data_IF_321120823139
#
_entry.id   IF_321120823139
#
_cell.length_a   1.000
_cell.length_b   1.000
_cell.length_c   1.000
_cell.angle_alpha   90.00
_cell.angle_beta   90.00
_cell.angle_gamma   90.00
#
_symmetry.space_group_name_H-M   'P 1'
#
loop_
_entity.id
_entity.type
_entity.pdbx_description
1 polymer ?
#
# COMPACT_ATOMS: atom_id res chain seq x y z
N UNK A 1 -39.56 26.19 -24.02
CA UNK A 1 -38.99 24.76 -24.13
C UNK A 1 -38.06 24.14 -23.36
N UNK A 2 -39.03 23.32 -23.40
CA UNK A 2 -38.18 22.19 -22.28
C UNK A 2 -37.31 21.37 -22.84
N UNK A 3 -35.73 21.99 -21.91
CA UNK A 3 -34.77 21.25 -22.10
C UNK A 3 -35.35 20.07 -21.80
N UNK A 4 -34.88 18.88 -23.01
CA UNK A 4 -34.79 17.31 -22.31
C UNK A 4 -33.80 17.19 -21.68
N UNK A 5 -34.19 16.68 -20.44
CA UNK A 5 -33.00 16.27 -19.61
C UNK A 5 -32.36 14.93 -20.07
N UNK A 6 -31.00 15.25 -20.82
CA UNK A 6 -30.28 13.98 -21.41
C UNK A 6 -30.02 13.62 -20.04
N UNK A 7 -30.91 12.04 -20.15
CA UNK A 7 -30.60 10.78 -19.06
C UNK A 7 -29.10 9.96 -19.87
N UNK A 8 -28.01 10.18 -18.63
CA UNK A 8 -26.74 9.88 -18.84
C UNK A 8 -26.73 8.35 -18.58
N UNK A 9 -25.92 7.45 -18.99
CA UNK A 9 -26.17 6.30 -18.80
C UNK A 9 -24.43 5.81 -18.68
N UNK A 10 -23.75 5.27 -17.15
CA UNK A 10 -23.02 5.20 -17.01
C UNK A 10 -22.24 3.42 -17.76
N UNK A 11 -20.97 3.29 -18.60
CA UNK A 11 -20.82 2.62 -18.76
C UNK A 11 -20.23 1.27 -18.15
N UNK A 12 -20.97 -0.17 -18.44
CA UNK A 12 -20.61 -1.39 -17.17
C UNK A 12 -19.32 -2.25 -17.61
N UNK A 13 -18.52 -2.26 -16.54
CA UNK A 13 -17.13 -3.07 -16.88
C UNK A 13 -17.12 -4.06 -16.60
N UNK A 14 -16.18 -5.13 -17.16
CA UNK A 14 -15.91 -6.66 -16.33
C UNK A 14 -15.04 -6.44 -15.41
N UNK A 15 -15.45 -6.72 -14.15
CA UNK A 15 -14.90 -6.73 -12.97
C UNK A 15 -14.22 -7.84 -12.39
N UNK A 16 -13.09 -8.97 -12.38
CA UNK A 16 -13.00 -9.35 -11.67
C UNK A 16 -11.74 -9.25 -10.56
N UNK A 17 -12.31 -9.84 -9.46
CA UNK A 17 -11.68 -9.65 -8.01
C UNK A 17 -10.30 -11.12 -8.12
N UNK A 18 -8.82 -10.61 -8.17
CA UNK A 18 -8.32 -11.65 -7.50
C UNK A 18 -8.09 -12.08 -6.16
N UNK A 19 -8.23 -13.28 -5.49
CA UNK A 19 -8.65 -13.61 -3.97
C UNK A 19 -7.48 -14.16 -3.49
N UNK A 20 -6.31 -13.17 -4.09
CA UNK A 20 -4.51 -14.02 -3.69
C UNK A 20 -4.37 -13.66 -2.41
N UNK A 21 -5.43 -12.26 -1.36
CA UNK A 21 -5.26 -11.54 -0.48
C UNK A 21 -6.26 -11.92 0.56
N UNK A 22 -6.97 -13.25 0.29
CA UNK A 22 -8.37 -13.60 1.09
C UNK A 22 -7.57 -14.73 1.80
N UNK A 23 -8.10 -14.59 3.22
CA UNK A 23 -7.31 -15.88 4.15
C UNK A 23 -8.65 -17.05 4.08
N UNK A 24 -8.40 -18.19 3.46
CA UNK A 24 -9.56 -18.77 3.69
C UNK A 24 -9.58 -19.64 5.19
N UNK A 25 -8.30 -19.28 5.93
CA UNK A 25 -7.87 -20.01 7.23
C UNK A 25 -7.56 -19.20 8.28
N UNK A 26 -7.52 -18.97 9.56
CA UNK A 26 -7.11 -18.14 10.33
C UNK A 26 -6.00 -18.87 11.45
N UNK A 27 -4.92 -19.25 11.26
CA UNK A 27 -4.19 -20.43 12.52
C UNK A 27 -2.96 -19.13 12.85
N UNK A 28 -2.62 -18.93 13.93
CA UNK A 28 -1.95 -18.17 14.59
C UNK A 28 -0.95 -18.59 15.29
N UNK A 29 -0.72 -20.30 14.94
CA UNK A 29 -0.06 -21.20 15.46
C UNK A 29 1.65 -21.30 14.98
N UNK A 30 1.77 -20.75 13.76
CA UNK A 30 3.03 -20.56 13.55
C UNK A 30 4.15 -19.51 13.74
N UNK A 31 5.39 -19.32 13.86
CA UNK A 31 6.24 -18.48 13.42
C UNK A 31 6.77 -17.76 12.39
N UNK A 32 7.44 -16.88 12.08
CA UNK A 32 7.32 -16.05 11.37
C UNK A 32 8.57 -16.44 10.79
N UNK A 33 9.14 -17.25 10.94
CA UNK A 33 10.02 -17.45 10.40
C UNK A 33 10.35 -18.16 8.50
N UNK A 34 9.03 -18.30 8.99
CA UNK A 34 8.25 -19.59 7.17
C UNK A 34 8.36 -18.40 6.40
N UNK A 35 7.98 -17.18 6.63
CA UNK A 35 7.89 -15.91 5.61
C UNK A 35 8.94 -16.00 4.47
N UNK A 36 9.74 -15.64 5.65
CA UNK A 36 11.23 -15.22 5.09
C UNK A 36 11.80 -16.20 4.26
N UNK A 37 11.65 -17.60 4.67
CA UNK A 37 12.10 -19.06 3.92
C UNK A 37 11.25 -18.96 2.35
N UNK A 38 9.58 -18.39 2.62
CA UNK A 38 8.84 -18.78 1.19
C UNK A 38 9.41 -17.65 0.15
N UNK A 39 9.44 -16.40 0.84
CA UNK A 39 9.64 -15.34 -0.26
C UNK A 39 11.23 -15.47 -0.74
N UNK A 40 12.23 -16.34 -0.24
CA UNK A 40 13.45 -16.22 -0.25
C UNK A 40 13.39 -17.27 -1.49
N UNK A 41 12.34 -18.10 -1.49
CA UNK A 41 12.16 -19.39 -2.55
C UNK A 41 12.33 -19.17 -3.66
N UNK A 42 10.81 -18.15 -3.32
CA UNK A 42 10.18 -17.59 -4.56
C UNK A 42 11.17 -16.49 -5.49
N UNK A 43 11.70 -15.57 -4.53
CA UNK A 43 12.51 -14.67 -5.26
C UNK A 43 13.82 -14.99 -5.87
N UNK A 44 14.34 -16.33 -5.21
CA UNK A 44 15.89 -16.46 -5.60
C UNK A 44 16.59 -17.24 -6.66
N UNK A 45 15.61 -18.00 -7.09
CA UNK A 45 14.93 -18.39 -8.63
C UNK A 45 15.08 -17.41 -9.85
N UNK A 46 14.88 -16.25 -9.69
CA UNK A 46 14.52 -14.58 -10.48
C UNK A 46 15.93 -14.22 -10.64
N UNK A 47 16.60 -13.95 -9.00
CA UNK A 47 17.48 -12.81 -9.04
C UNK A 47 18.47 -13.48 -9.11
N UNK A 48 18.53 -15.14 -9.19
CA UNK A 48 19.82 -15.52 -9.73
C UNK A 48 20.07 -15.87 -10.82
N UNK A 49 18.54 -15.77 -11.59
CA UNK A 49 18.57 -16.01 -13.08
C UNK A 49 19.38 -14.37 -14.03
N UNK A 50 19.24 -13.33 -13.31
CA UNK A 50 19.32 -12.14 -13.23
C UNK A 50 21.30 -11.99 -13.04
N UNK A 51 21.62 -12.32 -11.98
CA UNK A 51 22.78 -12.70 -11.39
C UNK A 51 23.67 -13.66 -12.71
N UNK A 52 23.44 -14.95 -12.35
CA UNK A 52 24.05 -15.14 -14.47
C UNK A 52 24.11 -14.91 -15.43
N UNK A 53 23.12 -14.09 -15.44
CA UNK A 53 23.55 -13.03 -17.01
C UNK A 53 24.16 -12.47 -16.87
N UNK A 54 24.11 -11.16 -15.37
CA UNK A 54 25.60 -10.50 -15.48
C UNK A 54 26.46 -10.94 -14.89
N UNK A 55 27.05 -11.90 -14.18
CA UNK A 55 28.36 -12.23 -13.73
C UNK A 55 28.81 -13.25 -14.17
N UNK A 56 27.98 -14.57 -14.81
CA UNK A 56 29.05 -15.78 -14.81
C UNK A 56 29.83 -15.51 -15.76
N UNK A 57 29.93 -14.21 -17.08
CA UNK A 57 30.70 -13.92 -17.71
C UNK A 57 31.75 -13.31 -17.45
N UNK A 58 31.63 -12.46 -16.71
CA UNK A 58 32.23 -11.30 -15.71
C UNK A 58 33.96 -12.09 -15.77
N UNK A 59 34.95 -11.61 -16.04
CA UNK A 59 36.60 -12.00 -15.55
C UNK A 59 36.99 -10.84 -15.23
N UNK A 60 37.40 -10.61 -13.91
CA UNK A 60 38.46 -9.43 -13.59
C UNK A 60 39.84 -10.12 -12.70
N UNK A 61 40.91 -9.59 -14.02
CA UNK A 61 42.23 -10.27 -13.36
C UNK A 61 42.50 -11.57 -13.75
N UNK A 62 41.49 -11.72 -14.34
CA UNK A 62 42.02 -13.38 -14.80
C UNK A 62 41.19 -14.09 -13.77
N UNK A 63 40.53 -14.00 -13.08
CA UNK A 63 39.51 -14.80 -12.53
C UNK A 63 38.02 -14.67 -12.91
N UNK A 64 37.44 -15.65 -12.73
CA UNK A 64 35.53 -15.37 -12.98
C UNK A 64 35.30 -15.51 -11.80
N UNK A 65 33.91 -14.23 -11.75
CA UNK A 65 33.44 -14.34 -11.06
C UNK A 65 32.09 -15.72 -10.52
N UNK A 66 32.41 -16.26 -9.54
CA UNK A 66 32.09 -17.62 -9.01
C UNK A 66 30.43 -17.44 -8.14
N UNK A 67 29.51 -18.06 -8.37
CA UNK A 67 28.49 -18.22 -7.30
C UNK A 67 28.62 -18.86 -5.80
N UNK A 68 28.29 -18.72 -4.97
CA UNK A 68 28.69 -19.23 -3.77
C UNK A 68 26.83 -19.45 -3.61
N UNK A 69 26.46 -20.83 -3.20
CA UNK A 69 25.10 -20.90 -2.59
C UNK A 69 24.87 -20.52 -1.20
N UNK A 70 26.15 -20.45 -0.25
CA UNK A 70 25.65 -20.34 1.08
C UNK A 70 26.25 -18.56 1.38
N UNK A 71 25.96 -17.80 2.00
CA UNK A 71 26.09 -16.47 2.33
C UNK A 71 27.39 -16.44 3.20
N UNK A 72 27.25 -17.70 4.63
CA UNK A 72 28.97 -17.74 5.00
C UNK A 72 30.15 -18.61 4.19
N UNK A 73 29.38 -18.90 2.86
CA UNK A 73 30.83 -19.71 2.36
C UNK A 73 31.63 -19.15 1.47
N UNK A 74 31.55 -17.44 1.70
CA UNK A 74 32.51 -16.85 1.09
C UNK A 74 34.07 -16.75 1.59
N UNK A 75 34.84 -15.71 0.61
CA UNK A 75 35.93 -16.29 1.16
C UNK A 75 36.52 -15.07 0.63
N UNK A 76 37.79 -14.69 1.33
CA UNK A 76 38.71 -13.42 1.77
C UNK A 76 39.13 -13.35 0.33
N UNK A 77 39.43 -11.99 -0.02
CA UNK A 77 40.17 -12.05 -1.77
C UNK A 77 39.12 -13.24 -2.81
N UNK A 78 38.22 -13.73 -2.80
CA UNK A 78 37.43 -14.81 -3.56
C UNK A 78 36.18 -13.51 -4.42
N UNK A 79 35.84 -12.90 -5.54
CA UNK A 79 35.46 -12.50 -6.03
C UNK A 79 34.23 -13.32 -6.05
N UNK A 80 33.16 -12.94 -5.95
CA UNK A 80 31.64 -14.09 -5.80
C UNK A 80 31.05 -12.88 -6.03
N UNK A 81 28.91 -14.05 -6.07
CA UNK A 81 27.87 -13.61 -6.04
C UNK A 81 27.06 -14.47 -5.12
N UNK A 82 26.57 -14.11 -4.66
CA UNK A 82 25.75 -14.30 -3.31
C UNK A 82 24.04 -14.28 -3.51
N UNK A 83 23.23 -14.73 -3.34
CA UNK A 83 21.44 -14.34 -3.39
C UNK A 83 21.13 -14.36 -1.72
N UNK A 84 20.43 -13.60 -1.28
CA UNK A 84 19.65 -13.80 0.00
C UNK A 84 18.78 -12.52 0.75
N UNK A 85 18.19 -12.72 1.41
CA UNK A 85 17.09 -11.48 2.11
C UNK A 85 18.26 -10.60 2.80
N UNK A 86 17.78 -9.31 2.68
CA UNK A 86 18.32 -8.28 3.21
C UNK A 86 17.90 -8.01 4.86
N UNK A 87 18.42 -7.77 5.92
CA UNK A 87 18.33 -7.42 6.85
C UNK A 87 18.49 -5.89 7.54
N UNK A 88 17.79 -5.24 7.83
CA UNK A 88 18.16 -4.19 8.45
C UNK A 88 18.74 -4.07 10.35
N UNK A 89 19.46 -3.84 10.09
CA UNK A 89 19.87 -3.91 11.66
C UNK A 89 19.72 -2.06 12.12
N UNK A 90 18.57 -1.58 12.48
CA UNK A 90 18.58 -0.14 13.20
C UNK A 90 18.48 -0.19 14.02
N UNK A 91 19.23 0.90 15.43
CA UNK A 91 19.05 1.08 16.29
C UNK A 91 17.73 1.52 17.10
N UNK A 92 17.13 2.26 15.86
CA UNK A 92 16.06 3.21 16.80
C UNK A 92 14.60 2.51 16.11
N UNK A 93 14.68 1.21 15.52
CA UNK A 93 13.54 0.36 15.52
C UNK A 93 12.51 0.25 16.62
N UNK A 94 11.67 -0.13 16.76
CA UNK A 94 11.04 -0.19 18.15
C UNK A 94 11.15 -1.72 18.54
N UNK A 95 11.43 -1.83 20.03
CA UNK A 95 12.03 -3.09 20.55
C UNK A 95 10.92 -3.51 21.72
N UNK A 96 9.69 -4.47 22.01
CA UNK A 96 9.38 -4.95 22.57
C UNK A 96 9.91 -5.28 23.69
N UNK A 97 11.11 -6.08 23.81
CA UNK A 97 11.49 -6.52 24.74
C UNK A 97 12.05 -5.05 25.75
N UNK A 98 12.65 -4.37 25.18
CA UNK A 98 13.14 -2.95 26.05
C UNK A 98 12.23 -2.26 26.19
N UNK A 99 10.77 -2.29 25.64
CA UNK A 99 9.79 -1.35 26.29
C UNK A 99 8.77 -2.23 26.97
N UNK A 100 9.49 -3.22 27.40
CA UNK A 100 8.82 -4.49 28.13
C UNK A 100 9.84 -4.00 29.97
N UNK A 101 11.20 -4.16 29.46
CA UNK A 101 12.06 -3.84 30.51
C UNK A 101 12.19 -2.46 30.86
N UNK A 102 11.42 -1.39 30.14
CA UNK A 102 11.44 0.12 31.01
C UNK A 102 10.03 0.39 31.54
N UNK A 103 9.13 -0.77 31.93
CA UNK A 103 7.71 -0.97 32.46
C UNK A 103 7.68 -0.64 33.66
N UNK A 104 8.55 0.81 34.40
CA UNK A 104 8.03 1.91 35.20
C UNK A 104 7.07 3.27 34.70
N UNK A 105 6.13 2.91 34.57
CA UNK A 105 4.84 3.72 34.23
C UNK A 105 5.50 5.48 33.49
N UNK A 106 5.49 5.09 32.72
CA UNK A 106 5.70 6.38 31.55
C UNK A 106 4.41 5.79 30.15
N UNK A 107 3.66 6.64 29.91
CA UNK A 107 3.03 6.85 28.62
C UNK A 107 4.05 6.09 27.45
N UNK A 108 3.24 5.26 26.64
CA UNK A 108 4.08 4.53 25.40
C UNK A 108 4.67 5.96 24.89
N UNK A 109 6.33 5.63 24.53
CA UNK A 109 7.38 6.98 23.66
C UNK A 109 5.89 7.16 22.55
N UNK A 110 6.26 8.22 21.59
CA UNK A 110 5.99 8.30 20.52
C UNK A 110 6.09 8.11 19.88
N UNK A 111 5.34 7.37 18.60
CA UNK A 111 6.03 6.37 17.61
C UNK A 111 6.90 7.73 16.68
N UNK A 112 8.25 6.80 16.15
CA UNK A 112 9.34 7.74 15.63
C UNK A 112 8.58 7.50 13.98
N UNK A 113 8.94 8.96 13.84
CA UNK A 113 8.84 8.77 12.18
C UNK A 113 9.40 8.15 10.94
N UNK A 114 10.55 7.61 11.49
CA UNK A 114 11.79 7.22 10.77
C UNK A 114 12.87 6.69 11.67
N UNK A 115 13.23 5.76 11.22
CA UNK A 115 14.21 4.59 12.42
C UNK A 115 15.55 4.58 11.44
N UNK A 116 15.81 5.67 10.74
CA UNK A 116 17.37 5.79 9.78
C UNK A 116 18.02 6.09 10.48
N UNK A 117 19.32 5.99 11.12
CA UNK A 117 20.64 6.35 11.35
C UNK A 117 22.00 5.56 10.57
N UNK A 118 22.22 6.98 10.07
CA UNK A 118 23.22 6.51 8.91
C UNK A 118 24.40 5.75 9.62
N UNK A 119 24.88 6.78 10.51
CA UNK A 119 25.86 6.40 11.60
C UNK A 119 25.81 4.60 11.84
N UNK A 120 25.24 4.10 12.40
CA UNK A 120 24.79 3.04 13.65
C UNK A 120 24.16 2.03 12.64
N UNK A 121 23.19 2.28 11.54
CA UNK A 121 22.42 1.36 10.39
C UNK A 121 23.51 0.29 9.78
N UNK A 122 22.97 -0.84 9.84
CA UNK A 122 23.75 -2.04 9.59
C UNK A 122 23.20 -2.99 8.45
N UNK A 123 23.60 -2.90 7.19
CA UNK A 123 22.84 -3.96 6.17
C UNK A 123 23.41 -5.07 5.98
N UNK A 124 22.78 -6.15 6.44
CA UNK A 124 23.12 -7.39 6.08
C UNK A 124 22.41 -8.33 5.09
N UNK A 125 22.95 -9.13 4.66
CA UNK A 125 22.58 -10.54 3.95
C UNK A 125 21.85 -11.59 4.66
N UNK A 126 21.28 -12.27 4.84
CA UNK A 126 20.87 -13.70 5.33
C UNK A 126 20.31 -14.92 4.58
N UNK A 127 20.83 -15.92 4.66
CA UNK A 127 19.87 -17.50 3.89
C UNK A 127 19.73 -18.40 5.04
N UNK A 128 19.57 -19.40 5.06
CA UNK A 128 19.56 -20.65 5.38
C UNK A 128 20.84 -20.94 6.46
N UNK A 129 22.30 -20.45 5.98
CA UNK A 129 23.34 -20.55 6.82
C UNK A 129 23.93 -19.59 7.60
N UNK A 130 23.12 -18.41 7.39
CA UNK A 130 23.54 -17.26 8.49
C UNK A 130 23.45 -15.60 8.15
N UNK A 131 24.17 -14.94 9.05
CA UNK A 131 24.27 -13.49 8.30
C UNK A 131 25.39 -13.21 8.07
N UNK A 132 25.64 -12.27 6.79
CA UNK A 132 26.71 -11.49 6.50
C UNK A 132 26.71 -9.89 6.04
N UNK A 133 27.31 -9.31 6.86
CA UNK A 133 27.37 -7.61 7.23
C UNK A 133 27.70 -7.02 5.84
N UNK A 134 27.10 -6.61 5.03
CA UNK A 134 27.14 -5.74 3.95
C UNK A 134 27.83 -4.48 3.87
N UNK A 135 28.96 -4.17 3.13
CA UNK A 135 29.68 -2.48 3.26
C UNK A 135 29.52 -2.36 1.56
N UNK A 136 30.39 -0.94 1.44
CA UNK A 136 30.51 -0.37 0.05
C UNK A 136 29.55 0.29 -0.09
N UNK A 137 30.12 1.26 -0.51
CA UNK A 137 28.91 2.46 -1.44
C UNK A 137 27.95 2.28 -2.18
N UNK A 138 27.72 0.91 -2.90
CA UNK A 138 26.52 0.62 -3.85
C UNK A 138 25.42 -0.15 -2.85
N UNK A 139 25.18 -0.66 -2.05
CA UNK A 139 24.64 -1.04 -0.74
C UNK A 139 23.69 0.16 -0.64
N UNK A 140 25.01 1.03 0.22
CA UNK A 140 24.19 2.27 1.16
C UNK A 140 23.40 3.21 -0.59
N UNK A 141 23.45 3.20 -1.37
CA UNK A 141 22.58 4.54 -2.16
C UNK A 141 21.61 3.14 -2.73
N UNK A 142 21.05 2.51 -2.55
CA UNK A 142 20.23 1.51 -3.07
C UNK A 142 18.87 1.60 -2.37
N UNK A 143 18.98 1.91 -1.22
CA UNK A 143 17.59 2.28 -0.23
C UNK A 143 17.02 1.05 0.11
N UNK A 144 17.64 -0.07 0.48
CA UNK A 144 16.71 -1.00 0.67
C UNK A 144 16.31 -1.19 2.09
N UNK A 145 15.12 -1.72 2.28
CA UNK A 145 14.46 -2.20 3.54
C UNK A 145 14.49 -3.70 3.57
N UNK A 146 14.36 -4.14 5.09
CA UNK A 146 14.36 -5.24 6.05
C UNK A 146 13.23 -6.07 4.87
N UNK A 147 13.60 -7.49 4.88
CA UNK A 147 12.92 -8.53 4.04
C UNK A 147 13.13 -8.44 2.22
N UNK A 148 13.86 -7.19 1.65
CA UNK A 148 14.17 -7.38 -0.32
C UNK A 148 15.12 -9.12 -0.04
N UNK A 149 14.45 -9.50 -1.36
CA UNK A 149 15.57 -10.45 -2.15
C UNK A 149 16.25 -10.03 -2.54
N UNK A 150 18.07 -10.39 -2.26
CA UNK A 150 18.68 -9.54 -3.64
C UNK A 150 20.23 -10.23 -4.06
N UNK A 151 20.32 -10.23 -4.98
CA UNK A 151 22.09 -10.92 -5.86
C UNK A 151 22.70 -9.68 -5.94
N UNK A 152 23.96 -10.18 -4.57
CA UNK A 152 25.37 -9.23 -4.78
C UNK A 152 26.36 -10.14 -4.89
N UNK A 153 27.22 -8.75 -5.61
CA UNK A 153 28.79 -9.37 -6.41
C UNK A 153 29.81 -8.38 -5.40
N UNK A 154 30.59 -9.08 -5.28
CA UNK A 154 31.66 -8.73 -4.41
C UNK A 154 32.81 -9.71 -3.74
N UNK A 155 33.33 -9.15 -2.87
CA UNK A 155 34.22 -9.98 -2.13
C UNK A 155 33.91 -9.38 -0.41
N UNK A 156 34.83 -10.76 -0.01
CA UNK A 156 34.90 -10.74 1.62
C UNK A 156 35.84 -9.69 1.82
N UNK A 157 36.34 -8.82 3.05
CA UNK A 157 36.82 -7.99 3.81
C UNK A 157 37.81 -8.94 4.71
N UNK A 158 39.19 -8.23 4.82
CA UNK A 158 39.74 -8.74 5.99
C UNK A 158 39.31 -8.60 7.66
N UNK A 159 37.94 -7.91 7.65
CA UNK A 159 36.94 -7.70 8.48
C UNK A 159 36.00 -8.47 8.82
N UNK A 160 35.92 -9.63 7.90
CA UNK A 160 34.47 -10.56 8.05
C UNK A 160 33.25 -9.87 7.25
N UNK A 161 33.42 -8.66 6.73
CA UNK A 161 32.06 -7.94 5.96
C UNK A 161 32.36 -8.74 4.42
N UNK A 162 31.32 -8.18 3.42
CA UNK A 162 31.44 -8.60 2.04
C UNK A 162 31.30 -7.09 1.55
N UNK A 163 32.31 -5.97 0.99
CA UNK A 163 32.19 -5.02 -0.08
C UNK A 163 31.41 -5.51 -1.21
N UNK A 164 30.06 -4.59 -1.16
CA UNK A 164 29.37 -4.92 -2.45
C UNK A 164 29.84 -3.79 -3.80
N UNK A 165 29.99 -4.72 -4.79
CA UNK A 165 30.47 -3.84 -5.88
C UNK A 165 29.45 -3.70 -6.98
N UNK A 166 28.61 -4.93 -6.92
CA UNK A 166 27.41 -4.51 -7.92
C UNK A 166 26.24 -5.66 -7.18
N UNK A 167 24.98 -5.16 -7.56
CA UNK A 167 23.77 -5.56 -7.31
C UNK A 167 23.12 -5.91 -8.29
N UNK A 168 21.89 -6.99 -8.12
CA UNK A 168 20.45 -7.07 -8.79
C UNK A 168 19.18 -7.42 -8.09
N UNK A 169 18.52 -6.85 -8.58
CA UNK A 169 16.96 -7.25 -7.96
C UNK A 169 16.22 -7.79 -8.82
N UNK A 170 15.18 -8.65 -8.36
CA UNK A 170 13.69 -9.49 -8.60
C UNK A 170 13.50 -8.62 -10.25
N UNK A 171 13.59 -7.40 -10.41
CA UNK A 171 12.75 -6.36 -11.43
C UNK A 171 11.57 -6.49 -11.30
N UNK A 172 11.00 -5.73 -12.51
CA UNK A 172 9.16 -5.88 -12.96
C UNK A 172 9.07 -7.26 -12.99
N UNK A 173 7.80 -7.87 -12.59
CA UNK A 173 7.07 -9.32 -13.39
C UNK A 173 7.32 -9.23 -14.77
N UNK A 174 6.79 -10.23 -15.00
CA UNK A 174 5.99 -10.56 -16.77
C UNK A 174 4.48 -9.52 -16.48
N UNK A 175 4.17 -8.98 -17.29
CA UNK A 175 2.90 -8.13 -17.47
C UNK A 175 2.01 -9.13 -18.46
N UNK A 176 0.89 -9.25 -18.40
CA UNK A 176 -0.18 -9.43 -19.39
C UNK A 176 -0.47 -8.01 -20.22
N UNK A 177 -0.12 -8.25 -21.15
CA UNK A 177 -0.45 -7.02 -22.01
C UNK A 177 -2.47 -6.71 -22.26
N UNK A 178 -2.03 -5.21 -22.09
CA UNK A 178 -3.41 -4.51 -21.77
C UNK A 178 -4.21 -5.21 -23.03
N UNK A 179 -5.84 -5.09 -23.00
CA UNK A 179 -6.75 -4.74 -24.18
C UNK A 179 -6.48 -2.95 -24.33
N UNK A 180 -5.95 -2.73 -25.92
CA UNK A 180 -5.60 -1.49 -26.26
C UNK A 180 -6.84 -1.37 -27.34
N UNK A 181 -7.71 -0.54 -27.60
CA UNK A 181 -8.57 -0.77 -28.93
C UNK A 181 -7.66 0.33 -30.13
N UNK A 182 -7.86 -0.37 -31.00
CA UNK A 182 -7.39 -0.22 -32.56
C UNK A 182 -7.78 1.32 -32.86
N UNK A 183 -9.08 1.74 -32.71
CA UNK A 183 -9.36 3.10 -32.45
C UNK A 183 -9.36 3.84 -31.11
N UNK A 184 -9.62 5.28 -30.75
CA UNK A 184 -9.49 5.43 -29.58
C UNK A 184 -10.97 5.58 -29.42
N UNK A 185 -11.28 5.31 -28.08
CA UNK A 185 -12.69 5.60 -28.22
C UNK A 185 -13.40 6.94 -27.60
N UNK A 186 -14.26 7.43 -28.50
CA UNK A 186 -14.59 8.73 -28.40
C UNK A 186 -15.37 8.97 -27.22
N UNK A 187 -15.82 8.43 -26.09
CA UNK A 187 -15.45 7.88 -24.49
C UNK A 187 -14.59 7.58 -24.04
N UNK A 188 -14.54 8.45 -22.81
CA UNK A 188 -13.60 8.11 -21.95
C UNK A 188 -14.54 6.99 -20.95
N UNK A 189 -13.56 5.91 -20.40
CA UNK A 189 -14.06 5.52 -19.52
C UNK A 189 -13.24 5.53 -18.00
N UNK A 190 -13.46 5.75 -16.80
CA UNK A 190 -12.51 6.17 -15.80
C UNK A 190 -13.26 5.16 -14.75
N UNK A 191 -11.35 4.95 -13.86
CA UNK A 191 -11.90 3.95 -12.58
C UNK A 191 -11.78 5.50 -11.52
N UNK A 192 -12.60 5.76 -10.59
CA UNK A 192 -11.99 6.76 -9.52
C UNK A 192 -11.26 6.02 -8.44
N UNK A 193 -10.64 6.69 -7.92
CA UNK A 193 -9.76 6.24 -6.89
C UNK A 193 -10.13 7.11 -5.28
N UNK A 194 -10.22 7.02 -4.56
CA UNK A 194 -10.17 7.60 -3.30
C UNK A 194 -9.76 6.98 -2.17
N UNK A 195 -9.66 7.89 -0.93
CA UNK A 195 -8.84 7.47 0.31
C UNK A 195 -8.68 7.97 1.32
N UNK A 196 -9.39 7.73 2.68
CA UNK A 196 -8.92 8.33 3.95
C UNK A 196 -10.49 9.72 4.03
N UNK A 197 -11.19 9.10 3.76
CA UNK A 197 -12.27 10.01 4.07
C UNK A 197 -13.02 10.52 5.14
N UNK A 198 -12.19 9.34 6.33
CA UNK A 198 -11.80 9.41 7.97
C UNK A 198 -13.41 10.37 8.17
N UNK A 199 -14.18 9.34 8.10
CA UNK A 199 -16.06 9.76 8.39
C UNK A 199 -15.31 9.64 9.80
N UNK A 200 -15.99 10.99 10.71
CA UNK A 200 -16.36 10.93 12.40
C UNK A 200 -18.13 10.96 13.19
N UNK A 201 -18.89 10.82 12.09
CA UNK A 201 -20.34 11.03 12.33
C UNK A 201 -20.75 12.30 13.33
N UNK A 202 -20.16 13.27 13.09
CA UNK A 202 -20.32 14.64 13.23
C UNK A 202 -21.26 15.30 12.60
N UNK A 203 -22.07 16.20 13.30
CA UNK A 203 -23.46 16.92 12.47
C UNK A 203 -22.75 17.66 10.85
N UNK A 204 -21.58 18.21 11.47
CA UNK A 204 -21.20 18.50 10.06
C UNK A 204 -19.99 17.76 9.97
N UNK A 205 -20.28 16.53 8.58
CA UNK A 205 -19.58 16.23 8.19
C UNK A 205 -19.13 16.96 6.69
N UNK A 206 -17.75 16.79 6.22
CA UNK A 206 -17.22 17.42 5.12
C UNK A 206 -18.32 18.12 4.24
N UNK A 207 -18.40 19.16 3.98
CA UNK A 207 -19.32 19.69 2.60
C UNK A 207 -18.62 19.07 1.26
N UNK A 208 -17.58 18.98 1.05
CA UNK A 208 -16.66 18.30 0.38
C UNK A 208 -16.96 16.90 -0.09
N UNK A 209 -17.41 15.77 0.88
CA UNK A 209 -18.34 14.21 0.92
C UNK A 209 -19.41 14.77 0.35
N UNK A 210 -20.11 15.60 0.79
CA UNK A 210 -21.83 15.53 0.27
C UNK A 210 -21.42 16.08 -1.55
N UNK A 211 -20.50 16.83 -1.93
CA UNK A 211 -20.53 17.41 -2.98
C UNK A 211 -19.88 16.49 -3.64
N UNK A 212 -18.55 15.36 -3.56
CA UNK A 212 -18.27 14.53 -3.93
C UNK A 212 -19.60 13.22 -4.81
N UNK A 213 -20.00 12.96 -3.27
CA UNK A 213 -21.09 12.01 -3.54
C UNK A 213 -22.07 12.69 -4.73
N UNK A 214 -22.32 14.13 -4.70
CA UNK A 214 -23.45 14.69 -5.92
C UNK A 214 -22.96 14.40 -6.81
N UNK A 215 -21.65 14.73 -7.16
CA UNK A 215 -20.68 14.12 -8.41
C UNK A 215 -20.69 13.22 -8.74
N UNK A 216 -20.30 12.40 -7.97
CA UNK A 216 -20.10 10.71 -8.79
C UNK A 216 -22.14 10.38 -8.99
N UNK A 217 -22.88 10.98 -8.04
CA UNK A 217 -24.50 10.56 -8.39
C UNK A 217 -24.92 11.58 -10.01
N UNK A 218 -23.85 12.34 -10.28
CA UNK A 218 -24.69 13.27 -11.49
C UNK A 218 -25.46 14.14 -11.02
N UNK A 219 -25.72 14.75 -9.82
CA UNK A 219 -26.56 15.55 -9.03
C UNK A 219 -26.13 16.92 -9.22
N UNK A 220 -24.39 17.22 -9.14
CA UNK A 220 -24.01 18.21 -9.24
C UNK A 220 -23.26 18.94 -10.32
N UNK A 221 -22.91 20.10 -10.77
CA UNK A 221 -22.32 20.42 -12.05
C UNK A 221 -22.76 21.23 -12.97
N UNK A 222 -22.11 21.38 -13.99
CA UNK A 222 -23.04 21.63 -15.72
C UNK A 222 -23.09 20.30 -16.08
N UNK A 223 -23.68 20.27 -17.50
CA UNK A 223 -24.01 19.00 -18.25
C UNK A 223 -23.03 18.66 -18.81
N UNK A 224 -21.74 19.30 -18.89
CA UNK A 224 -20.56 18.69 -18.98
C UNK A 224 -19.79 18.22 -18.26
N UNK A 225 -19.94 18.41 -16.75
CA UNK A 225 -19.46 18.23 -15.43
C UNK A 225 -20.55 16.33 -15.15
N UNK A 226 -21.69 16.64 -15.71
CA UNK A 226 -22.54 15.48 -15.48
C UNK A 226 -21.84 14.21 -16.97
N UNK A 227 -21.98 14.73 -17.84
CA UNK A 227 -21.27 13.92 -18.98
C UNK A 227 -19.68 13.28 -18.47
N UNK A 228 -18.75 14.15 -17.90
CA UNK A 228 -17.43 13.39 -17.14
C UNK A 228 -17.93 12.83 -15.62
N UNK A 229 -18.81 12.60 -14.79
CA UNK A 229 -19.08 11.86 -14.18
C UNK A 229 -19.87 10.65 -14.47
N UNK A 230 -20.64 10.78 -15.71
CA UNK A 230 -21.32 9.46 -16.34
C UNK A 230 -20.43 8.60 -16.73
N UNK A 231 -18.79 8.92 -17.02
CA UNK A 231 -17.71 8.27 -18.15
C UNK A 231 -17.03 7.89 -16.78
N UNK A 232 -17.43 7.75 -15.33
CA UNK A 232 -16.83 6.65 -14.41
C UNK A 232 -17.63 5.59 -14.19
N UNK A 233 -17.57 3.87 -14.16
CA UNK A 233 -17.74 3.35 -14.38
C UNK A 233 -17.53 2.26 -12.66
N UNK A 234 -16.48 2.90 -11.93
CA UNK A 234 -16.56 2.15 -10.79
C UNK A 234 -15.49 3.68 -9.96
N UNK A 235 -15.70 3.37 -8.37
CA UNK A 235 -15.08 3.85 -7.22
C UNK A 235 -14.30 2.68 -6.82
N UNK A 236 -12.93 2.78 -6.15
CA UNK A 236 -12.14 2.34 -5.22
C UNK A 236 -12.42 3.23 -4.34
N UNK A 237 -12.17 2.81 -3.09
CA UNK A 237 -12.00 3.43 -2.05
C UNK A 237 -11.01 2.38 -0.95
N UNK A 238 -9.74 2.93 -0.83
CA UNK A 238 -8.72 2.50 0.00
C UNK A 238 -8.74 2.38 0.85
N UNK A 239 -9.15 2.11 1.68
CA UNK A 239 -9.07 2.56 3.47
C UNK A 239 -9.10 3.77 3.82
N UNK A 240 -9.12 3.94 5.27
CA UNK A 240 -9.23 4.57 6.18
C UNK A 240 -10.70 5.61 5.98
N UNK A 241 -11.86 4.91 5.62
CA UNK A 241 -13.23 5.39 6.05
C UNK A 241 -13.84 5.74 6.80
N UNK A 242 -13.47 5.27 7.76
CA UNK A 242 -13.76 5.61 9.34
C UNK A 242 -12.50 6.90 9.80
N UNK A 243 -12.70 7.27 10.80
CA UNK A 243 -11.67 7.67 11.76
C UNK A 243 -11.54 7.24 12.90
N UNK A 244 -9.91 7.51 13.38
CA UNK A 244 -9.74 6.64 14.30
C UNK A 244 -10.21 6.90 15.36
N UNK A 245 -10.93 6.17 16.70
CA UNK A 245 -11.58 6.15 17.51
C UNK A 245 -11.59 7.20 18.65
N UNK A 246 -9.79 7.30 18.54
CA UNK A 246 -9.68 8.76 19.77
C UNK A 246 -9.70 9.81 19.25
N UNK A 247 -10.10 10.19 17.92
CA UNK A 247 -10.41 11.87 17.35
C UNK A 247 -11.67 11.65 17.67
N UNK A 248 -12.79 10.55 17.93
CA UNK A 248 -14.09 10.74 18.36
C UNK A 248 -14.31 10.67 19.81
N UNK A 249 -13.55 10.29 20.73
CA UNK A 249 -13.23 11.07 22.06
C UNK A 249 -12.96 12.05 22.49
N UNK A 250 -12.22 13.30 21.71
CA UNK A 250 -11.51 14.29 21.79
C UNK A 250 -12.29 15.14 21.54
N UNK A 251 -13.53 14.90 20.95
CA UNK A 251 -14.74 15.88 20.11
C UNK A 251 -15.82 15.77 21.70
N UNK A 252 -16.01 14.70 21.70
CA UNK A 252 -16.95 14.35 22.60
C UNK A 252 -16.31 15.03 23.99
N UNK A 253 -15.43 14.66 24.48
CA UNK A 253 -14.27 15.41 25.53
C UNK A 253 -14.50 16.70 25.59
N UNK A 254 -14.33 17.58 24.59
CA UNK A 254 -14.68 19.32 24.38
C UNK A 254 -15.89 19.65 24.40
N UNK A 255 -16.80 18.36 23.83
CA UNK A 255 -18.42 18.99 24.26
C UNK A 255 -18.51 18.71 25.73
N UNK A 256 -18.56 17.12 26.31
CA UNK A 256 -18.35 17.52 27.86
C UNK A 256 -17.91 18.06 28.60
N UNK A 257 -16.60 18.92 28.25
CA UNK A 257 -16.08 19.97 29.05
C UNK A 257 -16.63 21.32 29.37
N UNK A 258 -17.78 21.17 28.20
CA UNK A 258 -18.92 22.34 28.60
C UNK A 258 -20.27 22.48 29.80
N UNK A 259 -19.94 21.01 30.15
CA UNK A 259 -20.77 20.47 31.45
C UNK A 259 -19.64 20.21 32.45
N UNK A 260 -19.96 20.78 33.59
CA UNK A 260 -19.39 20.15 34.63
C UNK A 260 -18.60 19.05 35.35
N UNK A 261 -18.38 17.88 34.67
CA UNK A 261 -17.75 16.95 35.47
C UNK A 261 -16.56 16.19 35.94
N UNK A 262 -16.19 15.68 36.97
CA UNK A 262 -14.77 15.34 36.82
C UNK A 262 -14.15 14.31 36.23
N UNK A 263 -12.65 14.98 35.71
CA UNK A 263 -11.65 13.45 35.47
C UNK A 263 -11.51 12.33 35.83
N UNK A 264 -12.32 11.02 35.37
CA UNK A 264 -11.66 10.01 35.79
C UNK A 264 -10.28 9.63 35.13
N UNK A 265 -9.33 8.76 35.58
CA UNK A 265 -8.44 7.93 35.38
C UNK A 265 -8.57 7.06 34.16
N UNK A 266 -7.59 7.39 33.28
CA UNK A 266 -7.57 6.17 31.69
C UNK A 266 -7.39 5.12 32.87
N UNK A 267 -8.72 4.50 32.51
CA UNK A 267 -8.26 3.12 32.88
C UNK A 267 -7.99 2.23 31.57
N UNK A 268 -6.78 1.31 31.61
CA UNK A 268 -6.52 0.40 29.87
C UNK A 268 -7.36 -0.40 30.50
N UNK A 269 -8.10 -0.61 29.01
CA UNK A 269 -9.70 -1.48 28.75
C UNK A 269 -10.59 -0.55 28.01
N UNK A 270 -11.42 -1.67 26.83
CA UNK A 270 -12.25 -1.00 26.25
C UNK A 270 -13.33 -0.81 27.15
N UNK A 271 -13.73 0.44 26.58
CA UNK A 271 -15.08 1.13 27.98
C UNK A 271 -16.19 1.23 26.45
N UNK A 272 -17.50 0.17 26.74
CA UNK A 272 -18.07 0.31 25.91
C UNK A 272 -19.27 1.54 26.12
N UNK A 273 -18.66 2.41 27.23
CA UNK A 273 -19.50 3.72 26.75
C UNK A 273 -18.97 4.76 25.84
N UNK A 274 -17.25 4.74 25.01
CA UNK A 274 -17.06 5.01 23.90
C UNK A 274 -17.75 4.56 22.69
N UNK A 275 -18.28 3.59 22.47
CA UNK A 275 -18.88 3.12 21.24
C UNK A 275 -19.79 4.42 20.40
N UNK A 276 -19.46 4.32 19.22
CA UNK A 276 -19.92 5.95 18.44
C UNK A 276 -20.11 5.05 17.10
N UNK A 277 -21.54 4.67 16.55
CA UNK A 277 -22.22 3.92 15.81
C UNK A 277 -22.63 5.18 14.48
N UNK A 278 -22.28 6.58 15.11
CA UNK A 278 -22.78 7.29 13.98
C UNK A 278 -22.01 7.49 12.82
N UNK A 279 -20.66 7.17 13.05
CA UNK A 279 -19.68 6.55 11.51
C UNK A 279 -19.79 6.14 10.68
N UNK A 280 -20.11 4.87 11.65
CA UNK A 280 -20.56 3.69 10.45
C UNK A 280 -22.10 3.81 9.50
N UNK A 281 -22.58 4.23 9.94
CA UNK A 281 -24.12 4.52 9.77
C UNK A 281 -23.56 5.75 8.72
N UNK A 282 -23.18 6.46 8.95
CA UNK A 282 -23.03 7.63 7.60
C UNK A 282 -22.14 7.06 6.65
N UNK A 283 -21.41 6.30 6.92
CA UNK A 283 -20.88 5.51 5.81
C UNK A 283 -21.65 4.50 4.69
N UNK A 284 -22.36 3.42 5.80
CA UNK A 284 -23.06 2.67 5.37
C UNK A 284 -24.24 3.03 3.85
N UNK A 285 -24.90 4.42 4.93
CA UNK A 285 -25.81 5.08 3.90
C UNK A 285 -25.18 5.92 2.47
N UNK A 286 -23.59 6.76 3.03
CA UNK A 286 -22.76 7.16 1.83
C UNK A 286 -22.71 5.86 0.81
N UNK A 287 -22.51 4.56 1.01
CA UNK A 287 -21.88 3.44 0.41
C UNK A 287 -23.53 2.88 -0.51
N UNK A 288 -24.73 3.11 0.09
CA UNK A 288 -26.06 2.71 -0.13
C UNK A 288 -26.77 3.70 -1.22
N UNK A 289 -26.00 5.01 -1.32
CA UNK A 289 -26.50 6.19 -2.37
C UNK A 289 -25.99 5.59 -3.39
N UNK A 290 -24.25 6.00 -3.92
CA UNK A 290 -23.70 5.65 -4.59
C UNK A 290 -23.90 4.61 -5.17
N UNK A 291 -24.34 3.39 -4.18
CA UNK A 291 -24.30 1.70 -5.36
C UNK A 291 -25.52 1.85 -5.97
N UNK A 292 -26.61 3.26 -5.78
CA UNK A 292 -27.42 3.14 -6.29
C UNK A 292 -27.21 2.76 -8.22
N UNK A 293 -26.10 3.50 -8.63
CA UNK A 293 -25.99 3.95 -9.73
C UNK A 293 -24.38 3.76 -10.16
N UNK A 294 -23.55 3.67 -9.17
CA UNK A 294 -21.73 3.30 -9.37
C UNK A 294 -21.53 2.24 -8.99
N UNK A 295 -20.75 1.10 -9.33
CA UNK A 295 -19.81 0.43 -8.74
C UNK A 295 -18.80 0.91 -7.71
N UNK A 296 -18.90 0.53 -6.60
CA UNK A 296 -17.80 0.96 -5.12
C UNK A 296 -17.28 -0.44 -4.68
N UNK A 297 -16.11 -0.32 -4.93
CA UNK A 297 -14.92 -1.26 -4.19
C UNK A 297 -14.48 -0.77 -2.89
N UNK A 298 -14.72 -1.44 -1.61
CA UNK A 298 -14.13 -1.25 -0.25
C UNK A 298 -13.30 -2.11 0.14
N UNK A 299 -12.37 -0.74 0.53
CA UNK A 299 -11.25 -1.50 0.93
C UNK A 299 -10.87 -0.97 2.14
N UNK A 300 -10.65 -1.91 3.61
CA UNK A 300 -9.96 -2.05 4.58
C UNK A 300 -8.92 -0.90 4.96
N UNK A 301 -8.32 -0.11 5.89
CA UNK A 301 -7.44 0.70 6.09
C UNK A 301 -6.80 0.62 7.78
N UNK A 302 -6.19 1.29 8.00
CA UNK A 302 -6.06 1.65 9.53
C UNK A 302 -6.32 1.65 10.46
N UNK A 303 -7.31 2.56 10.30
CA UNK A 303 -8.65 2.82 11.30
C UNK A 303 -9.64 2.46 11.14
N UNK A 304 -10.08 1.56 10.14
CA UNK A 304 -11.05 0.60 9.77
C UNK A 304 -11.24 -0.30 10.77
N UNK A 305 -12.49 -0.86 10.79
CA UNK A 305 -12.33 -2.16 11.54
C UNK A 305 -12.56 -3.49 11.11
N UNK A 306 -11.58 -3.47 10.54
CA UNK A 306 -10.77 -4.42 10.30
C UNK A 306 -9.52 -5.23 10.61
N UNK A 307 -9.07 -6.77 11.29
CA UNK A 307 -7.99 -6.66 11.28
C UNK A 307 -6.79 -5.84 11.33
N UNK A 308 -6.02 -6.00 12.37
CA UNK A 308 -4.65 -5.01 12.42
C UNK A 308 -3.77 -5.47 11.31
N UNK A 309 -2.98 -6.97 10.93
CA UNK A 309 -1.96 -7.25 10.30
C UNK A 309 -2.85 -7.45 8.90
N UNK A 310 -1.57 -7.43 8.39
CA UNK A 310 -2.06 -7.78 6.32
C UNK A 310 -2.02 -8.79 6.15
N UNK A 311 -2.54 -9.38 5.70
CA UNK A 311 -3.53 -8.98 4.62
C UNK A 311 -5.00 -8.73 5.44
N UNK A 312 -5.13 -7.12 5.73
CA UNK A 312 -6.75 -7.05 6.19
C UNK A 312 -7.68 -7.52 5.57
N UNK A 313 -8.57 -8.61 5.96
CA UNK A 313 -9.79 -9.03 5.70
C UNK A 313 -11.05 -7.77 5.53
N UNK A 314 -11.83 -8.47 4.60
CA UNK A 314 -13.03 -7.43 4.02
C UNK A 314 -14.05 -7.27 5.46
N UNK A 315 -13.94 -5.82 5.49
CA UNK A 315 -15.07 -6.01 6.66
C UNK A 315 -16.50 -6.13 6.46
N UNK A 316 -16.62 -6.51 7.72
CA UNK A 316 -17.84 -7.46 8.13
C UNK A 316 -19.17 -6.95 7.51
N UNK A 317 -20.10 -7.72 6.75
CA UNK A 317 -21.50 -7.04 6.04
C UNK A 317 -22.19 -6.46 7.24
N UNK A 318 -22.26 -6.87 8.61
CA UNK A 318 -23.11 -6.81 9.43
C UNK A 318 -22.86 -5.05 9.70
N UNK A 319 -21.99 -4.75 9.74
CA UNK A 319 -21.33 -3.08 9.47
C UNK A 319 -21.98 -2.08 8.12
N UNK A 320 -22.83 -2.77 7.49
CA UNK A 320 -23.34 -2.21 6.15
C UNK A 320 -24.65 -2.40 6.08
N UNK A 321 -26.19 -2.31 7.27
CA UNK A 321 -27.13 -2.71 7.02
C UNK A 321 -28.04 -2.28 5.73
N UNK A 322 -27.70 -1.36 5.04
CA UNK A 322 -28.14 -0.89 3.79
C UNK A 322 -27.30 -1.06 2.93
N UNK A 323 -26.19 -0.73 3.01
CA UNK A 323 -25.35 -1.19 1.21
C UNK A 323 -24.97 -2.78 1.06
N UNK A 324 -25.03 -3.28 2.31
CA UNK A 324 -25.10 -5.05 2.51
C UNK A 324 -26.19 -5.58 0.67
N UNK A 325 -27.50 -4.74 0.62
CA UNK A 325 -28.01 -5.23 -0.19
C UNK A 325 -27.44 -5.26 -1.87
N UNK A 326 -26.55 -4.32 -2.05
CA UNK A 326 -25.97 -4.02 -3.18
C UNK A 326 -24.60 -5.54 -3.48
N UNK A 327 -24.30 -6.41 -2.25
CA UNK A 327 -23.08 -7.14 -1.96
C UNK A 327 -23.36 -7.85 -3.13
N UNK A 328 -21.95 -7.91 -4.32
CA UNK A 328 -22.49 -9.12 -5.45
C UNK A 328 -22.73 -8.12 -6.77
N UNK A 329 -23.23 -7.39 -6.43
CA UNK A 329 -24.00 -6.18 -8.07
C UNK A 329 -22.93 -5.28 -7.92
N UNK A 330 -22.99 -4.25 -7.53
CA UNK A 330 -22.51 -2.59 -7.07
C UNK A 330 -21.96 -2.48 -6.09
N UNK A 331 -21.56 -3.16 -4.70
CA UNK A 331 -21.10 -3.30 -3.56
C UNK A 331 -20.36 -4.25 -3.29
N UNK A 332 -18.85 -4.29 -3.58
CA UNK A 332 -17.60 -5.19 -3.57
C UNK A 332 -16.74 -4.51 -2.54
N UNK A 333 -17.34 -5.17 -1.23
CA UNK A 333 -16.17 -5.42 -0.02
C UNK A 333 -14.68 -5.96 -0.10
N UNK A 334 -13.70 -5.87 0.11
CA UNK A 334 -12.23 -6.66 -0.51
C UNK A 334 -11.01 -6.18 0.53
N UNK A 335 -10.45 -6.85 0.22
CA UNK A 335 -9.25 -6.84 1.29
C UNK A 335 -8.41 -6.03 1.18
N UNK A 336 -7.02 -5.38 2.19
CA UNK A 336 -6.16 -5.15 2.06
C UNK A 336 -4.36 -5.61 2.09
N UNK A 337 -3.66 -5.89 1.16
CA UNK A 337 -3.92 -5.57 -0.26
C UNK A 337 -4.69 -5.84 -0.96
N UNK A 338 -5.47 -4.73 -2.21
CA UNK A 338 -6.19 -5.34 -2.70
C UNK A 338 -6.25 -5.64 -4.77
N UNK A 339 -6.26 -6.74 -5.31
CA UNK A 339 -5.72 -6.82 -6.60
C UNK A 339 -7.12 -7.27 -7.69
N UNK A 340 -7.32 -6.48 -8.80
CA UNK A 340 -8.61 -6.67 -9.42
C UNK A 340 -8.05 -6.74 -10.89
N UNK A 341 -8.87 -6.97 -12.18
CA UNK A 341 -8.92 -6.33 -13.31
C UNK A 341 -10.17 -6.09 -13.47
N UNK A 342 -10.00 -5.02 -14.52
CA UNK A 342 -11.29 -4.32 -14.88
C UNK A 342 -11.12 -3.98 -16.13
N UNK A 343 -11.64 -4.35 -16.87
CA UNK A 343 -12.11 -4.52 -18.49
C UNK A 343 -10.44 -4.42 -19.41
N UNK A 344 -10.10 -5.85 -18.63
CA UNK A 344 -8.81 -6.00 -18.85
C UNK A 344 -7.23 -5.32 -18.61
N UNK A 345 -7.62 -4.57 -17.66
CA UNK A 345 -6.51 -3.29 -16.88
C UNK A 345 -6.48 -4.35 -15.47
N UNK A 346 -5.57 -4.44 -14.89
CA UNK A 346 -4.97 -4.89 -14.33
C UNK A 346 -4.46 -3.49 -13.04
N UNK A 347 -5.48 -4.02 -11.75
CA UNK A 347 -4.69 -3.06 -10.41
C UNK A 347 -4.38 -3.56 -9.31
N UNK A 348 -3.41 -3.45 -8.67
CA UNK A 348 -2.89 -3.64 -7.21
C UNK A 348 -3.03 -2.76 -6.69
N UNK A 349 -3.17 -2.67 -5.32
CA UNK A 349 -3.10 -1.55 -4.39
C UNK A 349 -3.16 -1.86 -2.80
N UNK A 350 -2.73 -0.80 -2.16
CA UNK A 350 -2.93 -0.99 -0.54
C UNK A 350 -3.44 0.33 0.19
N UNK A 351 -3.95 0.03 1.19
CA UNK A 351 -4.57 1.58 2.07
C UNK A 351 -3.02 2.50 2.19
N UNK A 352 -2.15 2.71 1.87
CA UNK A 352 -1.28 3.20 2.15
C UNK A 352 0.19 2.85 3.49
N UNK A 353 -0.45 1.63 4.29
CA UNK A 353 0.55 0.95 5.43
C UNK A 353 1.99 0.47 5.19
N UNK A 354 1.95 0.39 3.92
CA UNK A 354 3.18 -0.47 3.62
C UNK A 354 3.81 0.38 2.74
N UNK A 355 3.34 1.38 2.18
CA UNK A 355 4.63 2.62 2.02
C UNK A 355 4.93 3.17 2.66
N UNK A 356 3.95 3.86 4.31
CA UNK A 356 4.21 4.33 5.41
C UNK A 356 5.11 3.56 6.00
N UNK A 357 5.39 2.28 6.42
CA UNK A 357 6.24 1.47 6.99
C UNK A 357 7.32 1.54 6.20
N UNK A 358 7.65 1.29 5.12
CA UNK A 358 8.62 1.62 3.52
C UNK A 358 9.43 2.84 4.61
N UNK A 359 8.68 4.31 4.59
CA UNK A 359 9.22 5.30 4.52
C UNK A 359 9.74 5.90 5.90
N UNK A 360 9.35 4.63 6.60
CA UNK A 360 10.18 4.64 8.17
C UNK A 360 11.72 4.18 8.07
N UNK A 361 11.81 3.77 6.85
CA UNK A 361 13.28 3.01 6.93
C UNK A 361 14.39 3.81 6.35
N UNK A 362 13.71 4.87 5.55
CA UNK A 362 14.43 5.80 4.40
C UNK A 362 14.51 7.15 4.56
N UNK A 363 15.51 7.95 4.15
CA UNK A 363 15.72 9.54 4.77
C UNK A 363 14.30 10.21 3.66
N UNK A 364 14.60 10.21 2.34
CA UNK A 364 13.39 10.14 1.40
C UNK A 364 12.23 10.33 1.82
N UNK A 365 11.78 11.31 1.08
CA UNK A 365 10.01 11.63 1.17
C UNK A 365 9.39 11.49 0.03
N UNK A 366 10.21 10.62 -1.06
CA UNK A 366 9.15 10.73 -2.27
C UNK A 366 8.40 9.26 -2.49
N UNK A 367 7.59 9.17 -2.29
CA UNK A 367 6.37 8.00 -2.10
C UNK A 367 6.44 7.39 -3.45
N UNK A 368 6.66 8.09 -4.29
CA UNK A 368 6.09 7.51 -6.03
C UNK A 368 7.81 6.38 -6.01
N UNK A 369 8.90 7.11 -5.76
CA UNK A 369 9.96 6.35 -5.76
C UNK A 369 10.53 5.16 -5.21
N UNK A 370 9.50 5.16 -3.53
CA UNK A 370 9.46 4.09 -2.40
C UNK A 370 8.31 3.15 -3.52
N UNK A 371 7.50 3.23 -3.95
CA UNK A 371 6.53 2.65 -4.92
C UNK A 371 6.84 1.83 -6.03
N UNK A 372 7.72 2.58 -6.64
CA UNK A 372 8.79 1.83 -7.87
C UNK A 372 9.55 0.58 -7.32
N UNK A 373 10.43 1.39 -6.36
CA UNK A 373 10.99 0.26 -5.28
C UNK A 373 10.82 -1.24 -5.02
N UNK A 374 9.25 -1.14 -4.57
CA UNK A 374 8.47 -1.99 -4.03
C UNK A 374 8.29 -3.19 -5.06
N UNK A 375 7.98 -2.21 -6.53
CA UNK A 375 7.44 -3.28 -7.22
C UNK A 375 8.88 -3.78 -8.23
N UNK A 376 9.95 -3.14 -8.02
CA UNK A 376 11.47 -3.55 -8.39
C UNK A 376 11.52 -4.68 -7.48
N UNK A 377 11.43 -4.90 -6.03
CA UNK A 377 11.64 -5.86 -5.31
C UNK A 377 10.40 -6.76 -5.30
N UNK A 378 9.31 -6.61 -6.36
CA UNK A 378 8.58 -7.98 -6.15
C UNK A 378 7.84 -7.93 -4.97
N UNK A 379 7.67 -7.17 -4.02
CA UNK A 379 7.31 -6.75 -2.80
C UNK A 379 5.90 -6.13 -2.35
N UNK A 380 4.92 -6.59 -1.97
CA UNK A 380 3.85 -5.60 -1.39
C UNK A 380 4.25 -4.74 -0.20
N UNK A 381 4.62 -5.83 0.52
CA UNK A 381 4.60 -5.32 1.80
C UNK A 381 6.54 -5.91 2.30
N UNK A 382 7.44 -5.63 1.94
CA UNK A 382 8.54 -6.11 1.94
C UNK A 382 9.05 -5.89 3.56
N UNK A 383 8.97 -5.30 4.40
CA UNK A 383 8.87 -5.00 5.61
C UNK A 383 8.27 -6.13 6.55
N UNK A 384 7.70 -6.30 5.84
CA UNK A 384 6.47 -7.66 6.78
C UNK A 384 7.02 -8.59 6.75
N UNK A 385 6.99 -9.57 8.10
CA UNK A 385 6.69 -8.99 9.36
C UNK A 385 7.29 -8.56 10.22
N UNK A 386 8.52 -7.80 10.13
CA UNK A 386 9.59 -7.28 11.02
C UNK A 386 9.24 -5.63 11.76
N UNK A 387 8.25 -5.58 11.26
CA UNK A 387 7.44 -3.66 11.54
C UNK A 387 6.53 -3.87 11.08
N UNK A 388 6.19 -4.05 9.79
CA UNK A 388 4.48 -4.03 9.66
C UNK A 388 4.40 -5.46 9.96
N UNK A 389 3.31 -5.32 10.77
CA UNK A 389 2.87 -6.77 11.04
C UNK A 389 1.88 -7.14 10.01
N UNK A 390 1.52 -8.74 9.99
CA UNK A 390 0.65 -10.02 9.02
C UNK A 390 0.50 -11.04 9.78
N UNK A 391 -0.08 -11.27 8.61
CA UNK A 391 -0.41 -13.17 9.14
C UNK A 391 0.88 -14.18 8.78
N UNK A 392 1.08 -14.89 9.77
CA UNK A 392 1.92 -15.90 9.81
C UNK A 392 2.01 -16.97 8.62
N UNK A 393 2.55 -16.09 7.41
CA UNK A 393 2.10 -17.50 6.15
C UNK A 393 2.72 -18.68 6.42
N UNK A 394 1.96 -19.89 5.79
CA UNK A 394 2.82 -21.55 5.95
C UNK A 394 2.82 -21.51 4.56
N UNK A 395 2.01 -21.34 3.64
CA UNK A 395 2.21 -22.10 2.11
C UNK A 395 2.78 -21.29 1.28
N UNK A 396 2.59 -20.38 1.33
CA UNK A 396 2.97 -19.20 0.42
C UNK A 396 2.95 -17.70 0.68
N UNK A 397 4.18 -16.59 0.43
CA UNK A 397 4.10 -15.62 0.81
C UNK A 397 3.18 -14.47 -0.26
N UNK A 398 1.76 -14.49 0.26
CA UNK A 398 1.00 -13.99 -0.51
C UNK A 398 1.75 -12.45 -0.99
N UNK A 399 2.20 -11.42 -0.50
CA UNK A 399 2.83 -10.15 -0.60
C UNK A 399 3.74 -10.45 -1.78
N UNK A 400 4.40 -11.51 -2.45
CA UNK A 400 5.18 -11.52 -3.89
C UNK A 400 4.25 -10.97 -5.01
N UNK A 401 5.24 -10.31 -5.80
CA UNK A 401 3.88 -9.88 -6.68
C UNK A 401 4.76 -10.46 -8.32
N UNK A 402 3.31 -11.69 -8.35
CA UNK A 402 3.84 -12.96 -9.38
C UNK A 402 3.93 -12.47 -10.87
N UNK A 403 2.38 -10.90 -11.09
CA UNK A 403 2.28 -10.28 -12.36
C UNK A 403 2.36 -9.22 -12.27
N UNK A 404 3.15 -8.42 -13.37
CA UNK A 404 2.93 -7.07 -12.99
C UNK A 404 1.95 -6.49 -13.23
N UNK A 405 1.28 -5.39 -12.35
CA UNK A 405 -0.32 -4.54 -12.65
C UNK A 405 0.26 -3.33 -13.84
N UNK A 406 -0.86 -3.18 -14.46
CA UNK A 406 -1.06 -1.99 -14.92
C UNK A 406 -1.27 -0.32 -14.24
N UNK A 407 -1.80 -0.72 -13.09
CA UNK A 407 -1.94 0.32 -12.26
C UNK A 407 -1.76 -0.31 -10.85
N UNK A 408 -0.52 0.70 -10.19
CA UNK A 408 -0.13 0.46 -8.91
C UNK A 408 -0.46 1.78 -8.26
N UNK A 409 -1.53 1.93 -7.12
CA UNK A 409 -2.04 2.68 -6.01
C UNK A 409 -2.20 2.37 -4.70
N UNK A 410 -1.59 3.56 -3.88
CA UNK A 410 -0.85 3.49 -2.14
C UNK A 410 -2.29 4.77 -1.58
N UNK A 411 -3.15 4.14 -1.42
CA UNK A 411 -4.23 5.17 -0.52
C UNK A 411 -2.80 5.96 0.79
N UNK A 412 -4.14 6.97 1.64
CA UNK A 412 -3.65 7.54 2.52
C UNK A 412 -2.56 8.38 2.09
N UNK A 413 -1.75 8.74 0.84
CA UNK A 413 -0.78 9.60 1.06
C UNK A 413 -0.61 10.70 0.95
N UNK A 414 0.17 11.58 1.98
CA UNK A 414 0.02 13.16 2.12
C UNK A 414 -0.31 13.93 0.73
N UNK A 415 -0.09 13.80 -0.34
CA UNK A 415 -0.29 14.33 -1.80
C UNK A 415 -0.57 13.57 -2.56
N UNK A 416 -0.80 13.76 -3.54
CA UNK A 416 -1.39 13.40 -5.48
C UNK A 416 -0.49 13.44 -5.87
N UNK A 417 0.67 12.41 -6.44
CA UNK A 417 1.42 12.19 -7.35
C UNK A 417 1.43 10.96 -8.08
N UNK A 418 1.84 10.84 -9.23
CA UNK A 418 2.03 10.01 -10.43
C UNK A 418 3.02 9.95 -11.27
N UNK A 419 3.19 8.67 -11.67
CA UNK A 419 4.78 8.18 -12.85
C UNK A 419 4.30 7.12 -13.66
N UNK A 420 4.57 7.13 -14.66
CA UNK A 420 4.20 6.29 -15.16
C UNK A 420 5.77 5.45 -15.81
N UNK A 421 5.66 4.21 -15.10
CA UNK A 421 7.04 3.58 -14.90
C UNK A 421 7.26 2.35 -16.18
N UNK A 422 8.61 2.42 -16.61
CA UNK A 422 8.98 0.84 -17.68
C UNK A 422 10.04 0.01 -17.07
N UNK A 423 9.84 -1.15 -17.45
CA UNK A 423 10.17 -2.32 -17.16
C UNK A 423 11.34 -2.66 -18.49
N UNK A 424 12.39 -3.45 -17.94
CA UNK A 424 13.09 -4.03 -19.28
C UNK A 424 12.31 -4.64 -21.00
N UNK A 425 11.22 -5.64 -20.02
CA UNK A 425 10.64 -6.32 -21.05
C UNK A 425 9.46 -5.51 -21.65
N UNK A 426 9.30 -4.29 -21.60
CA UNK A 426 8.08 -3.19 -22.34
C UNK A 426 7.00 -3.66 -21.46
N UNK A 427 7.15 -3.51 -19.95
CA UNK A 427 6.11 -3.37 -19.64
C UNK A 427 6.04 -2.01 -18.48
N UNK A 428 4.67 -1.76 -18.83
CA UNK A 428 4.45 -0.63 -18.51
C UNK A 428 3.22 -0.08 -17.00
N UNK A 429 3.97 0.60 -16.17
CA UNK A 429 2.83 0.63 -14.32
C UNK A 429 2.65 2.06 -14.52
N UNK A 430 1.46 2.55 -13.98
CA UNK A 430 1.03 3.61 -14.08
C UNK A 430 0.79 3.84 -12.29
N UNK A 431 2.39 4.39 -11.93
CA UNK A 431 1.93 4.78 -10.14
C UNK A 431 1.10 5.83 -9.56
N UNK A 432 0.51 5.83 -8.45
CA UNK A 432 -0.50 6.18 -8.16
C UNK A 432 -0.37 6.72 -6.93
N UNK A 433 -0.15 7.86 -6.11
CA UNK A 433 -0.78 7.55 -4.79
C UNK A 433 -1.47 9.05 -4.58
N UNK A 434 -2.69 8.31 -3.91
CA UNK A 434 -3.68 8.97 -3.95
C UNK A 434 -3.75 9.62 -2.27
N UNK A 435 -4.12 10.66 -2.05
CA UNK A 435 -4.39 11.29 -1.30
C UNK A 435 -5.26 11.40 -0.28
N UNK A 436 -5.44 11.20 1.55
CA UNK A 436 -6.63 11.66 2.18
C UNK A 436 -7.34 12.86 2.04
N UNK A 437 -8.85 12.61 1.42
CA UNK A 437 -9.59 13.18 1.08
C UNK A 437 -10.15 13.87 2.14
N UNK A 438 -10.26 13.36 3.43
CA UNK A 438 -10.44 14.25 4.68
C UNK A 438 -9.50 15.52 4.58
N UNK A 439 -8.11 15.95 3.78
CA UNK A 439 -7.33 16.57 3.99
C UNK A 439 -7.23 17.22 2.99
N UNK A 440 -7.86 16.93 1.62
CA UNK A 440 -7.57 17.51 0.35
C UNK A 440 -8.87 17.63 -0.20
N UNK A 441 -9.73 17.07 -0.35
CA UNK A 441 -10.99 16.76 -1.10
C UNK A 441 -10.78 16.61 -2.68
N UNK A 442 -9.49 15.39 -2.65
CA UNK A 442 -9.26 15.46 -3.87
C UNK A 442 -9.68 13.95 -4.61
N UNK A 443 -10.26 13.58 -5.51
CA UNK A 443 -10.74 12.22 -6.28
C UNK A 443 -9.70 12.10 -6.94
N UNK A 444 -9.24 11.65 -7.13
CA UNK A 444 -8.59 10.60 -8.43
C UNK A 444 -9.13 10.02 -9.74
N UNK A 445 -9.00 10.49 -11.00
CA UNK A 445 -9.79 9.72 -12.35
C UNK A 445 -8.57 9.08 -13.00
N UNK A 446 -8.78 7.91 -13.02
CA UNK A 446 -7.97 6.58 -13.96
C UNK A 446 -8.39 6.79 -15.41
N UNK A 447 -8.19 7.01 -16.59
CA UNK A 447 -8.40 6.59 -18.16
C UNK A 447 -7.92 5.04 -17.87
N UNK A 448 -9.11 4.36 -18.24
CA UNK A 448 -8.68 3.10 -18.63
C UNK A 448 -8.10 2.54 -19.74
N UNK A 449 -8.12 3.57 -20.96
CA UNK A 449 -7.46 3.07 -22.23
C UNK A 449 -5.99 4.17 -21.94
N UNK A 450 -6.08 4.72 -21.52
CA UNK A 450 -4.24 5.82 -21.75
C UNK A 450 -3.98 5.48 -20.28
N UNK A 451 -4.24 5.19 -19.00
CA UNK A 451 -3.80 5.23 -17.86
C UNK A 451 -3.15 6.56 -17.49
N UNK A 452 -4.10 7.29 -18.08
CA UNK A 452 -4.01 9.24 -17.30
C UNK A 452 -4.19 9.40 -16.01
N UNK A 453 -3.89 9.82 -15.32
CA UNK A 453 -4.46 10.48 -14.32
C UNK A 453 -5.05 12.02 -14.53
N UNK A 454 -6.42 12.07 -13.50
CA UNK A 454 -6.99 13.69 -13.61
C UNK A 454 -7.01 13.93 -12.56
N UNK A 455 -7.07 15.20 -11.32
CA UNK A 455 -7.37 15.47 -10.23
C UNK A 455 -8.67 16.44 -10.28
N UNK A 456 -10.13 15.87 -9.23
CA UNK A 456 -11.41 16.86 -9.00
C UNK A 456 -10.95 17.24 -7.54
N UNK A 457 -11.21 18.17 -7.72
CA UNK A 457 -11.03 19.32 -5.98
C UNK A 457 -12.04 19.49 -5.48
N UNK A 458 -13.03 19.00 -4.25
CA UNK A 458 -14.25 19.42 -4.01
C UNK A 458 -13.83 20.69 -2.74
N UNK A 459 -12.57 21.58 -2.89
CA UNK A 459 -12.32 22.26 -2.21
C UNK A 459 -12.89 23.95 -2.42
N UNK A 460 -13.37 24.74 -1.80
CA UNK A 460 -13.29 26.27 -2.35
C UNK A 460 -11.74 26.54 -2.28
N UNK A 461 -11.45 27.30 -3.70
CA UNK A 461 -10.23 28.11 -3.67
C UNK A 461 -10.26 29.28 -2.81
N UNK A 462 -10.00 29.11 -1.66
CA UNK A 462 -9.86 30.18 -1.15
C UNK A 462 -8.56 31.17 -1.28
N UNK A 463 -9.38 32.70 -1.50
CA UNK A 463 -8.78 33.29 -2.91
C UNK A 463 -6.99 33.52 -3.02
N UNK A 464 -6.41 33.21 -4.08
CA UNK A 464 -5.06 33.77 -4.51
C UNK A 464 -5.02 34.75 -3.81
N UNK A 465 -3.55 35.20 -3.14
CA UNK A 465 -3.60 36.88 -3.15
C UNK A 465 -3.03 37.25 -4.73
N UNK A 466 -3.63 38.23 -5.26
CA UNK A 466 -3.97 38.95 -6.38
C UNK A 466 -2.67 39.48 -6.25
#
# INVERSE_FOLDING_TARGET
MTSENLALERHQTVYKTDPKFQLDTHSYQTQYVDIYFLRLARLKRIVEAHGRERWDALEVHGDYVKRVDRVLDVRQGELCWITGTIYMNMPLKPNVLEDIAKDHFISAPLARQKYRDFEKDEIMIEDESGRLKLVGSKIKTEDLVTGCVVGVMGTETASGEFEVIDMVLPELPEQTPRPIPKVPSAKKNYVALLSGLNITGNVHESIETHLLVEYLLGEAGSPEDQAKSSSISRLIIAGNSLSEPHAQATDEAAAAASSSRATKSKKYGYDATSYNAKPTTVLDTLLADLCTSLSVTLMPGESDPANASLPQQKMHPTMFPTAKYYTGSTFIPSTNPHACEIDGVRFLGTSGQTIDDVFKYLDGDNRLEMMEKTLRWRLVAPTAPDTLWCYPFQDDDQFVIDICPHVYFIGNQPEFDTRLTHGANNQEVRLITIPKFSETGELVLVDLETLDCEVISFKSKSGAPA
#
